data_IF_803226503253
#
_entry.id   IF_803226503253
#
_cell.length_a   1.000
_cell.length_b   1.000
_cell.length_c   1.000
_cell.angle_alpha   90.00
_cell.angle_beta   90.00
_cell.angle_gamma   90.00
#
_symmetry.space_group_name_H-M   'P 1'
#
loop_
_entity.id
_entity.type
_entity.pdbx_description
1 polymer ?
#
# COMPACT_ATOMS: atom_id res chain seq x y z
N UNK A 1 13.36 -7.97 0.73
CA UNK A 1 14.10 -8.50 -0.57
C UNK A 1 14.45 -10.10 0.11
N UNK A 2 15.17 -10.03 1.49
CA UNK A 2 15.49 -11.83 1.83
C UNK A 2 14.56 -12.30 2.23
N UNK A 3 13.02 -11.85 2.69
CA UNK A 3 12.25 -12.99 2.87
C UNK A 3 11.92 -13.70 1.32
N UNK A 4 11.91 -12.92 0.16
CA UNK A 4 11.11 -12.86 -0.72
C UNK A 4 12.42 -14.40 -1.64
N UNK A 5 13.55 -14.15 -1.54
CA UNK A 5 14.72 -14.95 -1.28
C UNK A 5 14.84 -16.04 -0.50
N UNK A 6 14.48 -16.51 0.25
CA UNK A 6 14.20 -17.82 1.20
C UNK A 6 13.10 -18.04 1.20
N UNK A 7 11.53 -17.49 0.44
CA UNK A 7 10.40 -18.23 0.11
C UNK A 7 10.79 -18.64 -1.44
N UNK A 8 11.09 -18.39 -2.31
CA UNK A 8 11.51 -19.21 -3.58
C UNK A 8 12.33 -20.95 -3.45
N UNK A 9 12.95 -20.58 -2.23
CA UNK A 9 13.63 -22.18 -2.03
C UNK A 9 12.59 -22.60 -1.15
N UNK A 10 11.68 -22.54 -1.31
CA UNK A 10 10.99 -23.51 -0.05
C UNK A 10 10.89 -23.53 1.13
N UNK A 11 11.93 -23.31 2.00
CA UNK A 11 12.03 -22.88 2.93
C UNK A 11 11.11 -22.52 4.05
N UNK A 12 9.74 -21.55 3.59
CA UNK A 12 8.62 -20.85 4.37
C UNK A 12 7.41 -21.38 4.26
N UNK A 13 7.19 -22.33 3.76
CA UNK A 13 6.31 -22.67 3.53
C UNK A 13 5.31 -23.28 4.50
N UNK A 14 4.09 -23.16 5.10
CA UNK A 14 3.43 -23.34 6.45
C UNK A 14 4.06 -22.64 6.80
N UNK A 15 4.75 -21.26 7.06
CA UNK A 15 5.34 -20.61 8.07
C UNK A 15 4.54 -19.49 7.95
N UNK A 16 5.12 -18.93 9.40
CA UNK A 16 4.62 -17.59 9.96
C UNK A 16 5.91 -15.99 9.31
N UNK A 17 5.57 -15.62 8.47
CA UNK A 17 6.77 -14.65 7.93
C UNK A 17 6.04 -13.15 7.95
N UNK A 18 7.26 -12.28 7.57
CA UNK A 18 6.57 -10.88 7.37
C UNK A 18 7.88 -10.42 6.25
N UNK A 19 7.52 -9.60 5.40
CA UNK A 19 8.09 -9.09 4.50
C UNK A 19 8.11 -7.36 4.30
N UNK A 20 8.47 -5.98 3.99
CA UNK A 20 7.97 -5.27 4.14
C UNK A 20 6.76 -4.72 3.42
N UNK A 21 5.72 -4.33 4.11
CA UNK A 21 4.40 -4.09 3.86
C UNK A 21 3.87 -3.82 2.44
N UNK A 22 4.87 -3.23 1.74
CA UNK A 22 4.56 -2.83 0.32
C UNK A 22 4.62 -4.09 -0.61
N UNK A 23 5.14 -4.84 -0.17
CA UNK A 23 5.53 -6.59 -0.83
C UNK A 23 4.73 -7.07 -0.23
N UNK A 24 3.90 -7.25 0.57
CA UNK A 24 2.64 -7.78 1.33
C UNK A 24 1.46 -8.60 0.34
N UNK A 25 1.21 -7.53 -0.40
CA UNK A 25 0.11 -8.21 -1.50
C UNK A 25 0.61 -9.22 -2.23
N UNK A 26 1.80 -8.51 -2.88
CA UNK A 26 2.15 -9.49 -3.89
C UNK A 26 2.96 -10.43 -3.28
N UNK A 27 3.69 -10.45 -2.41
CA UNK A 27 4.13 -11.41 -1.30
C UNK A 27 2.83 -12.79 -1.19
N UNK A 28 2.01 -12.48 -0.90
CA UNK A 28 0.39 -13.11 -0.42
C UNK A 28 0.12 -14.12 -1.85
N UNK A 29 0.27 -13.33 -2.88
CA UNK A 29 -0.23 -13.57 -4.27
C UNK A 29 1.07 -14.81 -4.89
N UNK A 30 1.91 -14.38 -4.52
CA UNK A 30 3.34 -15.40 -4.79
C UNK A 30 3.41 -16.54 -4.51
N UNK A 31 2.86 -16.30 -3.01
CA UNK A 31 3.09 -17.65 -2.20
C UNK A 31 2.08 -17.89 -1.06
N UNK A 32 0.61 -18.54 -2.14
CA UNK A 32 -0.08 -18.55 -1.22
C UNK A 32 -0.29 -19.69 0.42
N UNK A 33 0.80 -20.72 0.11
CA UNK A 33 0.74 -21.21 1.21
C UNK A 33 1.94 -20.68 2.74
N UNK A 34 2.33 -19.81 2.28
CA UNK A 34 3.05 -19.23 3.63
C UNK A 34 2.66 -17.90 4.24
N UNK A 35 2.17 -17.78 5.27
CA UNK A 35 1.39 -17.15 6.04
C UNK A 35 1.83 -15.81 6.42
N UNK A 36 1.42 -15.03 5.24
CA UNK A 36 1.85 -13.28 5.88
C UNK A 36 1.18 -12.65 6.96
N UNK A 37 2.02 -12.02 7.62
CA UNK A 37 1.47 -11.16 8.64
C UNK A 37 2.09 -9.45 8.76
N UNK A 38 1.34 -8.88 8.39
CA UNK A 38 1.91 -7.26 8.54
C UNK A 38 2.79 -6.80 10.23
N UNK A 39 3.39 -7.62 10.50
CA UNK A 39 4.24 -7.04 11.08
C UNK A 39 5.82 -6.72 11.28
N UNK A 40 6.00 -5.79 12.55
CA UNK A 40 7.52 -5.43 12.12
C UNK A 40 8.77 -6.68 11.98
N UNK A 41 8.49 -7.66 13.14
CA UNK A 41 9.05 -8.71 12.94
C UNK A 41 8.41 -10.47 13.22
N UNK A 42 8.92 -11.83 12.18
CA UNK A 42 7.97 -12.42 13.02
C UNK A 42 9.18 -13.29 13.48
N UNK A 43 9.06 -14.77 14.82
CA UNK A 43 9.82 -15.65 15.01
C UNK A 43 8.96 -16.29 14.63
N UNK A 44 9.19 -17.98 13.69
CA UNK A 44 8.07 -18.88 13.54
C UNK A 44 9.63 -20.05 13.59
N UNK A 45 9.70 -20.91 14.36
CA UNK A 45 10.29 -22.40 14.23
C UNK A 45 11.85 -22.39 13.99
N UNK A 46 12.50 -21.01 14.78
CA UNK A 46 13.81 -20.65 14.68
C UNK A 46 14.19 -19.97 13.29
N UNK A 47 13.01 -19.70 12.88
CA UNK A 47 13.61 -18.61 11.54
C UNK A 47 13.04 -17.46 12.07
N UNK A 48 13.45 -16.38 11.74
CA UNK A 48 13.27 -14.86 11.77
C UNK A 48 13.09 -14.12 10.36
N UNK A 49 11.91 -13.72 10.05
CA UNK A 49 11.88 -12.56 9.63
C UNK A 49 11.21 -10.98 9.42
N UNK A 50 11.69 -10.02 8.93
CA UNK A 50 11.49 -8.56 9.33
C UNK A 50 11.16 -7.78 8.21
N UNK A 51 9.98 -6.91 8.39
CA UNK A 51 9.69 -5.89 7.31
C UNK A 51 10.80 -4.73 6.97
N UNK A 52 11.83 -5.30 7.35
CA UNK A 52 13.32 -4.27 7.05
C UNK A 52 13.40 -3.01 7.89
N UNK A 53 14.15 -2.06 6.79
CA UNK A 53 14.58 -0.27 7.59
C UNK A 53 14.74 -1.04 8.92
N UNK A 54 14.38 -0.27 9.89
CA UNK A 54 14.20 -0.12 11.38
C UNK A 54 13.72 -0.96 11.88
N UNK A 55 12.75 -1.69 11.65
CA UNK A 55 12.24 -2.91 12.25
C UNK A 55 13.58 -4.03 12.26
N UNK A 56 14.46 -4.14 11.40
CA UNK A 56 15.84 -4.73 11.37
C UNK A 56 16.54 -4.64 12.75
N UNK A 57 16.61 -3.34 12.83
CA UNK A 57 17.06 -2.92 14.38
C UNK A 57 16.21 -3.52 15.54
N UNK A 58 15.04 -3.19 15.33
CA UNK A 58 14.02 -3.77 16.59
C UNK A 58 14.30 -4.95 17.12
N UNK A 59 14.17 -6.09 15.71
CA UNK A 59 14.97 -7.21 15.89
C UNK A 59 15.95 -7.76 16.26
N UNK A 60 16.93 -6.98 16.15
CA UNK A 60 18.52 -7.31 16.54
C UNK A 60 18.70 -6.72 17.92
N UNK A 61 18.06 -5.69 18.06
CA UNK A 61 17.96 -5.35 19.91
C UNK A 61 16.98 -6.38 20.25
N UNK A 62 15.81 -7.03 19.97
CA UNK A 62 15.13 -8.10 20.80
C UNK A 62 16.09 -9.25 21.02
N UNK A 63 17.02 -9.79 19.79
CA UNK A 63 17.79 -10.86 19.79
C UNK A 63 18.87 -10.87 21.06
N UNK A 64 19.61 -9.18 21.52
CA UNK A 64 20.57 -8.76 22.16
C UNK A 64 19.94 -9.14 23.93
N UNK A 65 18.78 -8.12 23.43
CA UNK A 65 17.45 -8.50 25.34
C UNK A 65 17.43 -9.92 25.88
N UNK A 66 17.47 -11.03 24.80
CA UNK A 66 16.59 -12.27 25.00
C UNK A 66 18.14 -13.15 25.21
N UNK A 67 19.40 -12.69 24.98
CA UNK A 67 20.45 -13.13 25.18
C UNK A 67 21.52 -12.83 26.53
N UNK A 68 21.36 -11.13 26.61
CA UNK A 68 22.24 -10.43 27.69
C UNK A 68 21.27 -9.71 28.16
N UNK A 69 20.10 -9.56 28.08
CA UNK A 69 19.20 -8.87 29.25
C UNK A 69 19.10 -7.53 28.60
N UNK A 70 17.76 -6.62 29.37
CA UNK A 70 17.37 -5.87 28.65
C UNK A 70 18.34 -4.40 29.05
N UNK A 71 19.05 -4.44 30.43
CA UNK A 71 20.25 -2.82 30.14
C UNK A 71 20.97 -2.82 29.23
N UNK A 72 21.41 -3.98 28.11
CA UNK A 72 22.40 -3.80 27.38
C UNK A 72 21.47 -3.08 25.98
N UNK A 73 20.30 -3.70 26.01
CA UNK A 73 19.44 -3.07 24.99
C UNK A 73 19.05 -1.70 25.12
N UNK A 74 18.95 -0.95 26.31
CA UNK A 74 18.94 0.09 26.59
C UNK A 74 20.21 1.19 26.34
N UNK A 75 21.45 0.79 27.00
CA UNK A 75 22.34 1.37 26.32
C UNK A 75 22.54 1.32 24.78
N UNK A 76 22.19 0.34 24.15
CA UNK A 76 22.46 0.37 22.70
C UNK A 76 21.71 1.29 21.75
N UNK A 77 20.46 0.83 22.16
CA UNK A 77 19.05 2.03 21.97
C UNK A 77 19.12 3.88 22.40
N UNK A 78 19.90 3.97 23.57
CA UNK A 78 20.49 5.61 23.35
C UNK A 78 21.79 5.89 22.50
N UNK A 79 22.52 4.80 22.21
CA UNK A 79 23.67 4.98 21.14
C UNK A 79 22.72 5.59 19.82
N UNK A 80 22.06 4.75 19.70
CA UNK A 80 21.22 4.55 18.12
C UNK A 80 20.59 5.79 18.15
N UNK A 81 20.17 5.95 19.47
CA UNK A 81 19.16 7.20 19.47
C UNK A 81 17.66 6.72 19.21
N UNK A 82 17.29 5.58 18.94
CA UNK A 82 16.46 4.77 18.44
C UNK A 82 15.11 4.34 19.78
N UNK A 83 14.50 5.11 20.32
CA UNK A 83 13.79 5.36 21.31
C UNK A 83 11.98 5.45 20.71
N UNK A 84 11.06 5.18 21.42
CA UNK A 84 11.46 3.26 21.95
C UNK A 84 11.78 2.72 20.69
N UNK A 85 12.34 1.32 21.75
CA UNK A 85 12.17 -0.23 20.59
C UNK A 85 10.87 -0.83 20.47
N UNK A 86 10.62 -1.04 19.50
CA UNK A 86 9.08 -1.34 19.32
C UNK A 86 9.15 -3.25 19.44
N UNK A 87 7.83 -3.75 19.81
CA UNK A 87 7.29 -5.03 19.58
C UNK A 87 7.18 -5.48 18.67
N UNK A 88 7.38 -7.07 18.44
CA UNK A 88 7.50 -7.30 16.84
C UNK A 88 6.00 -7.28 16.36
N UNK A 89 4.76 -7.24 17.31
CA UNK A 89 3.19 -7.04 16.74
C UNK A 89 3.17 -5.41 16.39
N UNK A 90 4.24 -4.52 16.87
CA UNK A 90 4.11 -3.37 16.10
C UNK A 90 4.04 -2.99 14.67
N UNK A 91 2.56 -2.71 14.32
CA UNK A 91 2.34 -2.50 12.64
C UNK A 91 3.65 -1.22 12.06
N UNK A 92 3.95 -2.03 10.99
CA UNK A 92 4.42 -1.57 9.81
C UNK A 92 4.75 -0.36 9.60
N UNK A 93 3.24 0.27 8.95
CA UNK A 93 3.25 1.61 8.81
C UNK A 93 2.06 2.03 9.85
N UNK A 94 2.16 3.13 10.24
CA UNK A 94 1.21 3.77 10.65
C UNK A 94 0.34 3.80 10.04
N UNK A 95 -0.82 3.15 9.89
CA UNK A 95 -1.84 3.27 8.87
C UNK A 95 -2.45 4.80 8.92
N UNK A 96 -2.85 4.85 7.57
CA UNK A 96 -3.43 6.39 7.79
C UNK A 96 -4.00 7.00 8.85
N UNK A 97 -4.68 5.87 9.22
CA UNK A 97 -5.37 6.09 10.87
C UNK A 97 -4.39 6.63 12.34
N UNK A 98 -3.30 6.82 11.64
CA UNK A 98 -2.80 7.44 12.95
C UNK A 98 -2.37 8.73 12.66
N UNK A 99 -2.12 9.13 11.45
CA UNK A 99 -2.35 10.93 11.09
C UNK A 99 -3.79 10.46 10.93
N UNK A 100 -4.71 9.73 11.35
CA UNK A 100 -6.42 9.82 11.10
C UNK A 100 -6.99 9.88 12.78
N UNK A 101 -6.10 10.11 13.63
CA UNK A 101 -6.63 10.18 15.42
C UNK A 101 -7.44 11.79 15.31
N UNK A 102 -6.84 12.27 14.31
CA UNK A 102 -7.73 13.44 14.08
C UNK A 102 -8.83 13.36 12.88
N UNK A 103 -9.03 12.65 12.14
CA UNK A 103 -10.26 12.45 11.13
C UNK A 103 -11.75 11.74 12.16
N UNK A 104 -12.96 11.89 11.71
CA UNK A 104 -14.39 11.51 11.95
C UNK A 104 -14.24 10.28 12.23
N UNK A 105 -14.47 9.32 13.34
CA UNK A 105 -14.70 7.92 13.34
C UNK A 105 -15.18 7.55 12.22
N UNK A 106 -16.39 7.45 11.77
CA UNK A 106 -16.69 7.26 10.63
C UNK A 106 -15.94 7.43 9.28
N UNK A 107 -14.95 8.27 9.23
CA UNK A 107 -14.33 8.75 8.04
C UNK A 107 -13.09 7.47 8.02
N UNK A 108 -12.55 7.02 9.07
CA UNK A 108 -11.56 6.33 9.49
C UNK A 108 -12.50 4.37 9.43
N UNK A 109 -13.27 4.10 9.62
CA UNK A 109 -14.27 3.13 9.57
C UNK A 109 -14.54 2.81 7.91
N UNK A 110 -14.69 3.82 7.25
CA UNK A 110 -14.85 3.92 5.84
C UNK A 110 -13.78 3.34 5.29
N UNK A 111 -11.95 4.32 5.62
CA UNK A 111 -10.90 3.57 5.02
C UNK A 111 -10.51 2.59 5.28
N UNK A 112 -11.41 2.27 6.59
CA UNK A 112 -10.83 0.74 6.62
C UNK A 112 -11.38 -0.43 5.99
N UNK A 113 -12.77 -0.15 5.32
CA UNK A 113 -13.65 -1.29 4.93
C UNK A 113 -12.58 -1.33 3.49
N UNK A 114 -12.45 0.13 2.92
CA UNK A 114 -11.91 0.13 1.43
C UNK A 114 -11.03 -0.55 1.25
N UNK A 115 -9.82 -0.86 2.10
CA UNK A 115 -8.54 -1.00 2.05
C UNK A 115 -8.47 -2.66 2.68
N UNK A 116 -9.61 -3.17 3.44
CA UNK A 116 -10.06 -4.56 3.73
C UNK A 116 -10.70 -5.61 2.22
N UNK A 117 -10.79 -4.26 1.70
CA UNK A 117 -11.97 -5.44 0.04
C UNK A 117 -11.03 -4.45 -0.88
N UNK A 118 -9.60 -4.50 -1.31
CA UNK A 118 -9.35 -3.64 -2.40
C UNK A 118 -9.63 -4.81 -3.53
N UNK A 119 -10.03 -6.44 -3.48
CA UNK A 119 -9.81 -7.28 -4.40
C UNK A 119 -11.40 -7.14 -4.96
N UNK A 120 -12.05 -7.25 -3.97
CA UNK A 120 -14.03 -7.06 -4.22
C UNK A 120 -14.08 -5.70 -3.91
N UNK A 121 -14.17 -4.72 -4.47
CA UNK A 121 -14.73 -3.18 -3.60
C UNK A 121 -15.74 -3.23 -3.58
N UNK A 122 -16.03 -3.06 -2.23
CA UNK A 122 -17.37 -2.50 -1.65
C UNK A 122 -18.22 -1.11 -2.78
N UNK A 123 -19.14 -1.47 -2.87
CA UNK A 123 -19.98 0.02 -3.60
C UNK A 123 -20.02 1.15 -2.58
N UNK A 124 -20.58 2.11 -3.02
CA UNK A 124 -20.65 3.08 -2.01
C UNK A 124 -21.85 2.76 -1.11
N UNK A 125 -23.38 2.47 -1.60
CA UNK A 125 -24.20 2.68 -0.90
C UNK A 125 -23.50 0.79 0.46
N UNK A 126 -22.96 0.13 -0.35
CA UNK A 126 -22.92 -1.27 1.29
C UNK A 126 -21.68 -0.35 1.69
N UNK A 127 -21.05 0.43 1.30
CA UNK A 127 -20.34 0.92 2.72
C UNK A 127 -21.19 1.81 3.95
N UNK A 128 -21.96 2.60 2.93
CA UNK A 128 -22.83 3.14 3.91
C UNK A 128 -23.74 2.60 4.96
N UNK A 129 -23.99 1.21 4.79
CA UNK A 129 -24.67 0.36 5.30
C UNK A 129 -24.44 -0.14 6.43
N UNK A 130 -22.84 -0.84 6.23
CA UNK A 130 -21.91 -1.30 6.95
C UNK A 130 -21.88 0.03 8.12
N UNK A 131 -21.52 0.98 7.59
CA UNK A 131 -21.72 1.69 8.58
C UNK A 131 -22.79 2.32 9.18
N UNK A 132 -23.85 1.82 8.87
CA UNK A 132 -25.04 2.33 9.32
C UNK A 132 -25.38 4.25 9.17
N UNK A 133 -25.02 4.47 8.01
CA UNK A 133 -24.91 6.17 7.93
C UNK A 133 -25.54 6.53 6.68
N UNK A 134 -26.09 7.60 6.18
CA UNK A 134 -26.58 7.87 5.13
C UNK A 134 -25.59 7.57 3.87
N UNK A 135 -25.59 7.45 2.82
CA UNK A 135 -24.56 7.77 2.04
C UNK A 135 -24.03 9.40 1.65
N UNK A 136 -24.94 10.30 1.74
CA UNK A 136 -24.71 11.51 1.46
C UNK A 136 -23.71 12.32 2.67
N UNK A 137 -23.82 11.42 3.58
CA UNK A 137 -23.74 12.20 5.04
C UNK A 137 -22.28 11.36 5.23
N UNK A 138 -21.94 10.23 4.67
CA UNK A 138 -20.63 9.20 4.74
C UNK A 138 -19.75 10.33 3.17
N UNK A 139 -20.06 10.65 2.19
CA UNK A 139 -19.84 11.14 0.94
C UNK A 139 -19.39 12.66 1.39
N UNK A 140 -20.03 13.21 1.91
CA UNK A 140 -19.95 14.98 2.67
C UNK A 140 -19.02 14.50 3.39
N UNK A 141 -18.82 13.79 4.36
CA UNK A 141 -17.16 13.63 5.68
C UNK A 141 -16.30 13.57 5.22
N UNK A 142 -16.22 12.18 4.22
CA UNK A 142 -15.11 11.77 3.64
C UNK A 142 -14.46 12.97 2.75
N UNK A 143 -15.23 13.47 2.04
CA UNK A 143 -14.77 14.60 1.17
C UNK A 143 -14.43 15.84 2.01
N UNK A 144 -14.34 16.00 2.95
CA UNK A 144 -14.12 17.29 3.93
C UNK A 144 -12.78 17.13 4.74
N UNK A 145 -12.87 15.50 4.87
CA UNK A 145 -12.06 14.85 5.74
C UNK A 145 -10.69 14.97 4.70
N UNK A 146 -10.57 14.29 3.64
CA UNK A 146 -9.93 13.35 2.95
C UNK A 146 -9.71 13.87 1.52
N UNK A 147 -10.44 15.28 1.36
CA UNK A 147 -10.16 15.80 -0.23
C UNK A 147 -10.79 14.91 -1.61
N UNK A 148 -11.04 13.83 -1.44
CA UNK A 148 -11.60 13.05 -2.29
C UNK A 148 -12.89 12.50 -2.13
N UNK A 149 -13.62 11.92 -3.26
CA UNK A 149 -14.25 11.00 -2.62
C UNK A 149 -14.32 9.75 -2.64
N UNK A 150 -15.01 8.98 -2.02
CA UNK A 150 -14.89 7.88 -1.82
C UNK A 150 -14.65 6.83 -3.25
N UNK A 151 -15.34 6.56 -3.75
CA UNK A 151 -14.80 5.96 -5.07
C UNK A 151 -13.56 6.57 -5.59
N UNK A 152 -13.02 7.64 -5.52
CA UNK A 152 -11.64 8.34 -6.28
C UNK A 152 -10.62 7.61 -5.03
N UNK A 153 -10.92 7.82 -3.65
CA UNK A 153 -9.90 7.03 -3.03
C UNK A 153 -10.11 5.20 -2.83
N UNK A 154 -10.69 5.11 -2.92
CA UNK A 154 -11.12 3.61 -3.30
C UNK A 154 -10.10 3.00 -4.73
N UNK A 155 -10.32 3.80 -5.84
CA UNK A 155 -9.39 3.84 -7.41
C UNK A 155 -8.09 3.84 -6.92
N UNK A 156 -7.75 4.77 -6.26
CA UNK A 156 -6.45 5.21 -5.99
C UNK A 156 -5.41 3.84 -4.81
N UNK A 157 -6.21 3.19 -4.13
CA UNK A 157 -5.51 2.17 -3.61
C UNK A 157 -5.26 0.95 -3.98
N UNK A 158 -6.56 0.92 -4.87
CA UNK A 158 -6.27 -0.36 -5.65
C UNK A 158 -5.49 -0.08 -6.65
N UNK A 159 -4.92 1.02 -7.44
CA UNK A 159 -3.73 1.15 -8.42
C UNK A 159 -2.59 1.58 -7.65
N UNK A 160 -2.59 1.37 -6.59
CA UNK A 160 -1.05 1.14 -5.83
C UNK A 160 -1.04 -0.17 -5.36
N UNK A 161 -1.78 -0.58 -5.12
CA UNK A 161 -1.88 -2.34 -5.09
C UNK A 161 -1.15 -2.71 -5.94
N UNK A 162 -2.12 -2.63 -7.57
CA UNK A 162 -1.62 -3.12 -8.74
C UNK A 162 -0.18 -2.56 -9.12
N UNK A 163 0.41 -1.07 -8.29
CA UNK A 163 1.44 -0.64 -8.80
C UNK A 163 2.59 -1.74 -8.13
N UNK A 164 2.55 -2.28 -7.05
CA UNK A 164 3.19 -3.19 -5.65
C UNK A 164 3.17 -4.48 -6.49
N UNK A 165 1.86 -4.87 -6.91
CA UNK A 165 2.16 -6.49 -7.51
C UNK A 165 3.45 -6.28 -8.99
N UNK A 166 2.94 -5.15 -10.08
CA UNK A 166 3.49 -4.82 -11.09
C UNK A 166 5.31 -5.27 -11.09
N UNK A 167 5.60 -4.33 -9.41
CA UNK A 167 7.26 -3.87 -9.28
C UNK A 167 7.52 -5.54 -9.02
N UNK A 168 6.74 -5.99 -7.60
CA UNK A 168 7.22 -7.52 -6.99
C UNK A 168 7.16 -8.73 -7.46
N UNK A 169 6.05 -8.87 -8.73
CA UNK A 169 5.86 -10.56 -9.04
C UNK A 169 5.77 -10.31 -10.48
N UNK A 170 5.49 -11.50 -11.22
CA UNK A 170 6.05 -12.16 -12.76
C UNK A 170 4.79 -12.26 -13.25
N UNK A 171 3.15 -11.84 -12.40
CA UNK A 171 1.83 -11.74 -12.66
C UNK A 171 1.88 -10.83 -14.17
N UNK A 172 0.87 -11.57 -14.68
CA UNK A 172 0.29 -11.08 -16.09
C UNK A 172 -0.33 -9.40 -15.64
N UNK A 173 -0.07 -8.49 -16.93
CA UNK A 173 -1.10 -7.45 -16.27
C UNK A 173 -2.59 -7.38 -16.15
N UNK A 174 -2.79 -8.55 -16.93
CA UNK A 174 -4.23 -9.27 -16.38
C UNK A 174 -4.90 -9.87 -15.21
N UNK A 175 -3.68 -10.41 -15.16
CA UNK A 175 -4.07 -11.00 -13.41
C UNK A 175 -3.82 -9.87 -12.21
N UNK A 176 -3.04 -9.24 -12.92
CA UNK A 176 -2.74 -7.86 -11.94
C UNK A 176 -4.17 -7.07 -11.89
N UNK A 177 -4.50 -6.46 -12.85
CA UNK A 177 -5.76 -5.76 -13.01
C UNK A 177 -7.12 -6.79 -11.74
N UNK A 178 -6.87 -7.80 -12.15
CA UNK A 178 -7.89 -8.71 -11.78
C UNK A 178 -7.58 -8.47 -10.18
N UNK A 179 -6.60 -8.88 -9.64
CA UNK A 179 -6.37 -8.98 -8.17
C UNK A 179 -6.35 -7.99 -7.21
N UNK A 180 -6.29 -6.41 -8.62
CA UNK A 180 -6.88 -4.90 -7.77
C UNK A 180 -8.00 -4.66 -7.89
N UNK A 181 -9.08 -6.02 -8.04
CA UNK A 181 -10.37 -5.76 -8.63
C UNK A 181 -10.83 -4.51 -9.52
N UNK A 182 -10.21 -4.83 -10.79
CA UNK A 182 -10.19 -3.84 -11.99
C UNK A 182 -11.24 -4.99 -12.89
N UNK A 183 -12.33 -4.72 -13.05
CA UNK A 183 -13.41 -5.39 -14.29
C UNK A 183 -13.05 -5.79 -15.50
N UNK A 184 -12.33 -4.96 -16.06
CA UNK A 184 -12.14 -4.63 -17.56
C UNK A 184 -10.10 -4.18 -17.46
N UNK A 185 -9.23 -4.88 -18.17
CA UNK A 185 -8.05 -4.27 -18.40
C UNK A 185 -7.96 -2.93 -19.34
N UNK A 186 -9.08 -2.33 -19.97
CA UNK A 186 -8.67 -1.31 -20.67
C UNK A 186 -9.11 0.15 -19.54
N UNK A 187 -9.67 -0.25 -18.33
CA UNK A 187 -10.55 0.39 -17.55
C UNK A 187 -8.75 0.68 -16.41
N UNK A 188 -7.92 -0.28 -15.77
CA UNK A 188 -7.45 -0.77 -15.30
C UNK A 188 -6.07 0.02 -15.78
N UNK A 189 -5.51 0.40 -17.58
CA UNK A 189 -4.42 0.55 -18.30
C UNK A 189 -4.79 2.36 -18.38
N UNK A 190 -6.24 2.54 -18.79
CA UNK A 190 -6.42 3.96 -18.88
C UNK A 190 -5.92 4.76 -17.07
N UNK A 191 -6.57 4.05 -16.33
CA UNK A 191 -6.61 5.09 -14.63
C UNK A 191 -5.41 4.94 -14.40
N UNK A 192 -4.32 3.32 -14.38
CA UNK A 192 -2.82 3.45 -14.02
C UNK A 192 -2.16 4.62 -14.96
N UNK A 193 -2.12 4.41 -15.97
CA UNK A 193 -1.67 5.70 -17.10
C UNK A 193 -2.08 6.96 -16.42
N UNK A 194 -2.89 7.54 -16.16
CA UNK A 194 -3.39 8.82 -15.49
C UNK A 194 -2.84 8.82 -14.56
N UNK A 195 -2.52 7.98 -13.15
CA UNK A 195 -2.17 7.79 -12.17
C UNK A 195 -0.14 8.35 -11.64
N UNK A 196 0.00 7.13 -12.76
CA UNK A 196 1.31 6.79 -13.05
C UNK A 196 2.03 7.90 -14.07
N UNK A 197 1.69 7.89 -14.70
CA UNK A 197 2.08 8.80 -16.05
C UNK A 197 2.49 7.76 -17.49
N UNK A 198 2.77 6.57 -16.70
CA UNK A 198 3.02 5.52 -17.67
C UNK A 198 1.94 3.90 -17.87
N UNK A 199 1.68 3.83 -18.85
CA UNK A 199 1.38 2.04 -18.89
C UNK A 199 1.51 0.83 -17.79
N UNK A 200 1.19 0.24 -17.55
CA UNK A 200 1.57 -0.81 -16.65
C UNK A 200 2.93 -1.11 -17.53
N UNK A 201 2.98 -1.80 -18.55
CA UNK A 201 3.49 -2.73 -19.10
C UNK A 201 5.08 -1.98 -19.24
N UNK A 202 4.58 -1.08 -19.29
CA UNK A 202 5.89 0.63 -19.64
C UNK A 202 6.55 0.57 -18.39
N UNK A 203 5.67 0.78 -17.27
CA UNK A 203 6.22 0.92 -15.56
C UNK A 203 6.76 -0.68 -14.77
N UNK A 204 6.52 -1.73 -15.42
CA UNK A 204 7.42 -3.03 -14.85
C UNK A 204 8.53 -2.92 -15.76
N UNK A 205 8.90 -2.05 -16.66
CA UNK A 205 9.85 -2.26 -17.46
C UNK A 205 11.12 -1.24 -16.85
N UNK A 206 10.64 0.09 -16.65
CA UNK A 206 11.58 0.85 -16.13
C UNK A 206 11.43 0.80 -14.85
N UNK A 207 11.37 0.12 -13.88
CA UNK A 207 11.71 -0.25 -12.53
C UNK A 207 13.02 -0.98 -12.44
N UNK A 208 14.19 -0.31 -11.67
CA UNK A 208 14.16 0.07 -10.93
C UNK A 208 15.22 1.65 -11.25
N UNK A 209 15.14 1.88 -12.50
CA UNK A 209 16.73 2.49 -13.68
C UNK A 209 15.94 4.00 -13.01
N UNK A 210 14.76 4.54 -13.18
CA UNK A 210 14.88 5.74 -13.33
C UNK A 210 13.46 6.91 -12.87
N UNK A 211 13.07 5.83 -12.03
CA UNK A 211 11.96 6.85 -10.70
C UNK A 211 11.71 6.03 -9.00
N UNK A 212 12.24 7.29 -8.46
CA UNK A 212 12.09 7.61 -7.36
C UNK A 212 10.52 6.31 -6.74
N UNK A 213 10.76 5.57 -6.32
CA UNK A 213 8.95 4.99 -5.95
C UNK A 213 8.12 6.43 -5.96
N UNK A 214 6.86 6.34 -5.92
CA UNK A 214 6.61 8.01 -5.59
C UNK A 214 6.10 6.85 -4.40
N UNK A 215 6.35 7.83 -3.32
CA UNK A 215 5.70 7.44 -2.03
C UNK A 215 4.58 8.15 -2.18
N UNK A 216 3.73 7.16 -0.78
CA UNK A 216 2.62 7.45 -0.35
C UNK A 216 2.83 8.71 1.01
N UNK A 217 1.92 9.68 1.55
CA UNK A 217 0.93 10.23 0.50
C UNK A 217 1.38 11.30 -0.68
N UNK A 218 2.52 11.17 -1.11
CA UNK A 218 3.05 12.02 -2.38
C UNK A 218 2.47 11.32 -3.76
N UNK A 219 1.91 10.24 -3.47
CA UNK A 219 0.84 9.77 -4.92
C UNK A 219 -0.31 10.19 -5.05
N UNK A 220 -0.94 10.25 -3.55
CA UNK A 220 -2.04 11.02 -3.21
C UNK A 220 -2.62 12.65 -3.66
N UNK A 221 -1.71 13.06 -3.17
CA UNK A 221 -1.28 14.53 -3.43
C UNK A 221 -1.31 14.98 -5.40
N UNK A 222 -0.91 14.02 -6.11
CA UNK A 222 -0.35 14.04 -7.28
C UNK A 222 -1.05 13.73 -8.07
N UNK A 223 -1.91 12.76 -7.27
CA UNK A 223 -3.84 12.18 -8.30
C UNK A 223 -4.41 12.82 -8.12
N UNK A 224 -4.85 13.98 -6.90
CA UNK A 224 -5.75 14.62 -6.34
C UNK A 224 -5.26 15.90 -7.48
N UNK A 225 -4.17 16.67 -7.58
CA UNK A 225 -4.29 17.89 -8.33
C UNK A 225 -4.25 17.10 -9.67
N UNK A 226 -4.20 16.13 -10.25
CA UNK A 226 -4.05 15.70 -11.61
C UNK A 226 -6.01 15.62 -11.92
N UNK A 227 -6.93 15.50 -10.79
CA UNK A 227 -7.91 15.58 -11.28
C UNK A 227 -8.40 16.78 -10.80
N UNK A 228 -7.77 17.87 -10.17
CA UNK A 228 -8.30 18.91 -10.09
C UNK A 228 -7.84 20.29 -11.58
N UNK A 229 -6.63 19.84 -12.14
CA UNK A 229 -6.25 19.95 -13.09
C UNK A 229 -7.39 20.04 -14.71
N UNK A 230 -8.42 18.86 -14.05
CA UNK A 230 -9.27 18.55 -15.25
C UNK A 230 -10.67 19.92 -15.32
N UNK A 231 -10.35 20.61 -13.87
CA UNK A 231 -11.78 21.44 -14.37
C UNK A 231 -10.89 22.62 -15.16
N UNK A 232 -9.95 22.79 -15.33
CA UNK A 232 -9.34 23.94 -16.03
C UNK A 232 -9.03 23.97 -17.63
N UNK A 233 -8.67 22.86 -17.97
CA UNK A 233 -8.64 22.90 -19.31
C UNK A 233 -9.45 23.23 -20.04
N UNK A 234 -9.51 24.16 -20.59
CA UNK A 234 -10.06 24.90 -21.94
C UNK A 234 -9.91 23.80 -23.00
N UNK A 235 -10.89 23.86 -23.84
CA UNK A 235 -10.85 22.81 -25.19
C UNK A 235 -9.70 22.95 -26.03
N UNK A 236 -8.66 22.19 -26.51
CA UNK A 236 -7.97 22.58 -27.34
C UNK A 236 -8.57 23.18 -28.49
N UNK A 237 -7.84 24.59 -28.74
CA UNK A 237 -8.39 24.49 -30.45
C UNK A 237 -7.99 24.10 -31.41
N UNK A 238 -8.54 23.10 -32.40
CA UNK A 238 -7.99 22.27 -32.94
C UNK A 238 -7.69 23.66 -34.37
N UNK A 239 -6.37 23.88 -34.24
CA UNK A 239 -5.48 24.88 -35.36
C UNK A 239 -6.06 24.32 -36.91
N UNK A 240 -6.70 25.07 -37.16
CA UNK A 240 -7.31 24.77 -38.66
C UNK A 240 -6.56 24.66 -39.60
N UNK A 241 -6.43 23.27 -40.35
CA UNK A 241 -5.93 23.34 -41.83
C UNK A 241 -5.91 24.58 -42.62
N UNK A 242 -4.84 25.43 -42.37
CA UNK A 242 -4.22 26.30 -43.56
C UNK A 242 -4.11 25.63 -45.05
N UNK A 243 -4.79 25.88 -46.30
CA UNK A 243 -4.83 25.84 -47.54
C UNK A 243 -3.44 26.73 -47.70
N UNK A 244 -2.11 25.58 -48.23
CA UNK A 244 -1.69 26.04 -49.66
C UNK A 244 -1.07 25.13 -49.88
#
# INVERSE_FOLDING_TARGET
LGTYLVARSGLLSGRKVTTHWSYGPGFQEQFPDISFVEQLFTQDAGLMTCGGGLAGVDLVLRLIGEAQGEGLVGEIADQLMHHPVRPATSPQRRTMGRSTDTLPPMVRAAIELIEKNITEPLSVPDIADILNVSQRQMERQFKAAIGCTVVQFGLLLRLQHARVLLISTTLSVRDIATASGFNTLSHFAFSFGKCFGRRPSEYRQAWPEKDSAPSWPGTLSKFLQALQNRGSAKPIQVLGKSRL
#
